data_IF_978006482967
#
_entry.id   IF_978006482967
#
_cell.length_a   1.000
_cell.length_b   1.000
_cell.length_c   1.000
_cell.angle_alpha   90.00
_cell.angle_beta   90.00
_cell.angle_gamma   90.00
#
_symmetry.space_group_name_H-M   'P 1'
#
loop_
_entity.id
_entity.type
_entity.pdbx_description
1 polymer ?
#
# COMPACT_ATOMS: atom_id res chain seq x y z
N UNK A 1 45.24 -29.27 -27.43
CA UNK A 1 45.43 -28.68 -25.68
C UNK A 1 46.13 -27.08 -25.66
N UNK A 2 47.22 -27.36 -26.14
CA UNK A 2 48.10 -26.32 -26.23
C UNK A 2 47.50 -24.95 -26.77
N UNK A 3 46.62 -25.25 -27.53
CA UNK A 3 45.98 -23.26 -28.75
C UNK A 3 45.04 -23.23 -27.87
N UNK A 4 44.13 -23.78 -27.08
CA UNK A 4 43.18 -23.17 -26.21
C UNK A 4 43.73 -22.66 -24.91
N UNK A 5 44.33 -23.13 -23.83
CA UNK A 5 45.04 -22.50 -22.96
C UNK A 5 45.37 -21.14 -23.97
N UNK A 6 46.18 -21.24 -24.71
CA UNK A 6 47.07 -19.38 -25.35
C UNK A 6 45.92 -18.96 -25.51
N UNK A 7 44.75 -19.48 -25.99
CA UNK A 7 43.37 -18.19 -26.31
C UNK A 7 43.27 -17.82 -25.51
N UNK A 8 42.96 -18.65 -24.02
CA UNK A 8 41.95 -18.51 -22.85
C UNK A 8 43.06 -17.61 -22.16
N UNK A 9 44.11 -17.60 -22.15
CA UNK A 9 44.89 -16.54 -21.79
C UNK A 9 45.14 -15.50 -22.42
N UNK A 10 44.94 -15.08 -23.81
CA UNK A 10 45.15 -14.00 -24.36
C UNK A 10 43.50 -12.87 -24.42
N UNK A 11 42.37 -14.09 -24.16
CA UNK A 11 41.26 -13.68 -24.03
C UNK A 11 41.00 -13.19 -22.53
N UNK A 12 41.63 -13.86 -21.23
CA UNK A 12 41.91 -13.36 -20.07
C UNK A 12 42.76 -11.80 -19.97
N UNK A 13 43.52 -11.80 -20.88
CA UNK A 13 44.50 -10.64 -20.47
C UNK A 13 43.65 -9.50 -21.19
N UNK A 14 43.27 -9.89 -22.47
CA UNK A 14 42.10 -8.64 -22.71
C UNK A 14 41.11 -7.99 -21.60
N UNK A 15 40.09 -9.29 -21.45
CA UNK A 15 38.95 -8.80 -20.62
C UNK A 15 39.50 -7.80 -19.44
N UNK A 16 40.59 -8.10 -18.61
CA UNK A 16 40.87 -8.03 -17.24
C UNK A 16 41.63 -6.85 -17.32
N UNK A 17 42.53 -6.07 -18.55
CA UNK A 17 42.97 -4.93 -18.51
C UNK A 17 44.03 -5.32 -18.09
N UNK A 18 44.81 -6.30 -18.78
CA UNK A 18 46.16 -6.92 -18.51
C UNK A 18 46.86 -7.65 -17.63
N UNK A 19 48.53 -8.17 -17.11
CA UNK A 19 48.61 -8.90 -16.50
C UNK A 19 47.98 -9.25 -14.64
N UNK A 20 47.73 -7.59 -14.40
CA UNK A 20 47.59 -7.17 -12.63
C UNK A 20 46.35 -7.77 -12.85
N UNK A 21 45.81 -7.64 -13.85
CA UNK A 21 44.07 -8.09 -13.47
C UNK A 21 43.45 -9.86 -13.68
N UNK A 22 44.98 -10.34 -14.40
CA UNK A 22 44.80 -11.53 -14.90
C UNK A 22 45.35 -12.37 -14.12
N UNK A 23 46.81 -11.70 -13.24
CA UNK A 23 47.10 -12.10 -11.71
C UNK A 23 46.26 -12.07 -10.63
N UNK A 24 45.40 -11.08 -10.13
CA UNK A 24 44.93 -11.30 -9.37
C UNK A 24 44.24 -11.92 -9.61
N UNK A 25 43.01 -12.05 -10.37
CA UNK A 25 41.90 -12.95 -10.91
C UNK A 25 41.99 -14.45 -10.31
N UNK A 26 43.41 -14.93 -11.03
CA UNK A 26 44.18 -16.06 -10.58
C UNK A 26 44.24 -16.63 -8.96
N UNK A 27 44.63 -15.29 -8.18
CA UNK A 27 44.78 -15.44 -6.77
C UNK A 27 43.27 -15.67 -6.41
N UNK A 28 42.16 -14.66 -6.72
CA UNK A 28 41.27 -15.04 -6.13
C UNK A 28 40.21 -16.02 -6.06
N UNK A 29 39.97 -16.11 -7.16
CA UNK A 29 39.01 -17.72 -7.92
C UNK A 29 39.85 -18.57 -7.91
N UNK A 30 41.09 -18.66 -8.56
CA UNK A 30 42.07 -20.12 -8.07
C UNK A 30 41.97 -20.90 -9.34
N UNK A 31 40.97 -20.13 -10.07
CA UNK A 31 40.32 -21.64 -10.92
C UNK A 31 40.94 -21.43 -12.89
N UNK A 32 41.02 -22.66 -13.51
CA UNK A 32 41.73 -22.69 -14.21
C UNK A 32 41.20 -23.44 -14.93
N UNK A 33 39.83 -23.46 -16.36
CA UNK A 33 40.07 -22.31 -17.38
C UNK A 33 39.96 -20.80 -16.36
N UNK A 34 40.17 -19.77 -16.99
CA UNK A 34 39.31 -18.35 -16.10
C UNK A 34 38.15 -18.14 -16.80
N UNK A 35 37.41 -18.25 -15.48
CA UNK A 35 35.93 -17.78 -15.62
C UNK A 35 35.83 -16.06 -16.45
N UNK A 36 34.71 -16.52 -17.54
CA UNK A 36 34.63 -15.10 -18.40
C UNK A 36 32.54 -14.74 -18.06
N UNK A 37 32.32 -13.94 -18.21
CA UNK A 37 31.16 -13.26 -17.87
C UNK A 37 30.88 -12.02 -18.15
N UNK A 38 29.26 -11.66 -18.23
CA UNK A 38 28.86 -10.45 -18.21
C UNK A 38 28.71 -9.92 -16.34
N UNK A 39 29.28 -8.31 -16.51
CA UNK A 39 28.82 -8.14 -15.19
C UNK A 39 27.58 -7.47 -15.40
N UNK A 40 27.14 -8.22 -14.30
CA UNK A 40 25.39 -7.77 -13.96
C UNK A 40 24.99 -7.04 -13.01
N UNK A 41 26.25 -6.47 -12.01
CA UNK A 41 26.07 -5.70 -11.08
C UNK A 41 27.02 -5.55 -9.92
N UNK A 42 27.51 -4.53 -9.27
CA UNK A 42 28.20 -4.62 -8.67
C UNK A 42 27.38 -4.14 -6.52
N UNK A 43 27.41 -4.75 -5.70
CA UNK A 43 26.66 -4.66 -4.55
C UNK A 43 27.88 -3.32 -4.00
N UNK A 44 27.04 -2.93 -2.46
CA UNK A 44 27.46 -2.16 -2.03
C UNK A 44 28.95 -2.72 -0.93
N UNK A 45 29.08 -3.59 -1.13
CA UNK A 45 30.53 -4.09 -0.38
C UNK A 45 31.49 -3.64 -1.27
N UNK A 46 31.53 -3.87 -2.51
CA UNK A 46 32.10 -3.58 -3.67
C UNK A 46 32.22 -5.40 -4.12
N UNK A 47 31.76 -6.34 -4.21
CA UNK A 47 31.63 -7.50 -4.67
C UNK A 47 30.92 -7.36 -6.33
N UNK A 48 31.47 -8.10 -6.98
CA UNK A 48 30.97 -7.92 -8.32
C UNK A 48 30.47 -9.10 -9.07
N UNK A 49 29.19 -9.38 -9.12
CA UNK A 49 28.96 -10.12 -9.65
C UNK A 49 28.68 -10.84 -11.29
N UNK A 50 28.91 -11.92 -11.53
CA UNK A 50 28.86 -12.28 -13.17
C UNK A 50 28.48 -13.56 -13.52
N UNK A 51 27.78 -13.36 -14.86
CA UNK A 51 26.58 -14.50 -15.50
C UNK A 51 27.46 -15.07 -16.43
N UNK A 52 27.38 -16.17 -16.97
CA UNK A 52 27.63 -17.10 -18.35
C UNK A 52 26.68 -17.95 -18.29
N UNK A 53 25.73 -18.03 -19.18
CA UNK A 53 24.55 -19.51 -19.19
C UNK A 53 24.95 -19.90 -20.23
N UNK A 54 26.15 -19.90 -21.47
CA UNK A 54 26.57 -20.32 -22.41
C UNK A 54 27.46 -21.15 -22.49
N UNK A 55 28.48 -21.18 -21.69
CA UNK A 55 29.67 -21.48 -21.83
C UNK A 55 29.74 -22.70 -20.25
N UNK A 56 29.32 -22.36 -19.28
CA UNK A 56 29.24 -23.08 -17.99
C UNK A 56 27.73 -24.03 -17.59
N UNK A 57 27.75 -25.00 -17.18
CA UNK A 57 26.45 -25.52 -16.47
C UNK A 57 26.08 -25.09 -15.62
N UNK A 58 24.67 -25.05 -15.04
CA UNK A 58 23.93 -24.71 -13.85
C UNK A 58 24.70 -24.98 -12.77
N UNK A 59 24.75 -24.71 -11.62
CA UNK A 59 25.22 -24.23 -10.68
C UNK A 59 26.68 -23.97 -11.00
N UNK A 60 26.86 -23.33 -11.91
CA UNK A 60 28.61 -22.63 -12.35
C UNK A 60 28.42 -21.51 -12.80
N UNK A 61 27.40 -21.72 -13.83
CA UNK A 61 27.21 -19.70 -14.78
C UNK A 61 27.27 -19.02 -14.02
N UNK A 62 27.50 -18.50 -12.55
CA UNK A 62 27.07 -17.44 -11.60
C UNK A 62 28.01 -17.60 -10.60
N UNK A 63 28.63 -16.55 -10.65
CA UNK A 63 29.88 -16.26 -9.42
C UNK A 63 30.05 -14.77 -8.96
N UNK A 64 30.41 -14.71 -7.99
CA UNK A 64 31.14 -13.37 -7.12
C UNK A 64 32.69 -13.52 -7.02
N UNK A 65 33.40 -11.92 -7.30
CA UNK A 65 34.32 -11.53 -7.28
C UNK A 65 34.02 -10.78 -6.08
N UNK A 66 34.90 -11.14 -4.90
CA UNK A 66 34.67 -10.09 -3.63
C UNK A 66 35.74 -9.03 -4.40
N UNK A 67 34.70 -7.90 -3.10
CA UNK A 67 35.94 -6.54 -3.25
C UNK A 67 36.96 -6.68 -2.36
N UNK A 68 36.73 -7.31 -1.30
CA UNK A 68 37.96 -7.69 -0.40
C UNK A 68 38.29 -9.17 -0.70
N UNK A 69 39.87 -8.80 -1.33
CA UNK A 69 40.39 -10.57 -1.75
C UNK A 69 40.94 -11.01 -0.37
N UNK A 70 41.39 -10.44 0.86
CA UNK A 70 41.92 -11.41 1.82
C UNK A 70 41.04 -11.45 3.16
N UNK A 71 40.01 -10.65 3.56
CA UNK A 71 38.77 -11.03 4.24
C UNK A 71 37.29 -11.36 3.34
N UNK A 72 37.48 -12.36 2.53
CA UNK A 72 35.91 -13.00 1.88
C UNK A 72 35.80 -14.07 3.13
N UNK A 73 34.06 -13.91 3.14
CA UNK A 73 33.37 -14.94 3.55
C UNK A 73 31.76 -14.85 2.59
N UNK A 74 31.60 -16.01 2.45
CA UNK A 74 30.37 -16.92 1.79
C UNK A 74 28.92 -15.14 2.36
N UNK A 75 29.51 -15.33 3.58
CA UNK A 75 27.93 -14.42 4.39
C UNK A 75 27.87 -12.81 4.30
N UNK A 76 29.17 -12.48 3.64
CA UNK A 76 29.48 -11.18 2.93
C UNK A 76 28.36 -10.71 1.37
N UNK A 77 28.11 -11.15 1.22
CA UNK A 77 27.06 -11.63 0.11
C UNK A 77 25.59 -10.86 0.78
N UNK A 78 25.22 -9.66 0.16
CA UNK A 78 23.49 -9.13 0.48
C UNK A 78 22.97 -9.97 0.66
N UNK A 79 21.59 -10.30 0.76
CA UNK A 79 20.70 -10.98 0.90
C UNK A 79 19.69 -11.03 -0.29
N UNK A 80 19.76 -9.58 -1.28
CA UNK A 80 19.44 -8.93 -2.87
C UNK A 80 20.17 -10.01 -3.37
N UNK A 81 21.17 -10.02 -3.34
CA UNK A 81 22.70 -10.49 -4.44
C UNK A 81 22.29 -12.20 -3.58
N UNK A 82 21.91 -12.74 -2.63
CA UNK A 82 22.26 -14.36 -2.10
C UNK A 82 21.31 -14.86 -3.10
N UNK A 83 19.78 -14.58 -2.96
CA UNK A 83 18.44 -14.93 -3.76
C UNK A 83 19.31 -15.40 -5.38
N UNK A 84 19.57 -13.89 -6.38
CA UNK A 84 19.89 -14.16 -7.41
C UNK A 84 21.37 -15.62 -7.97
N UNK A 85 22.36 -15.33 -6.40
CA UNK A 85 23.21 -16.18 -6.79
C UNK A 85 23.14 -18.05 -6.46
N UNK A 86 21.69 -18.06 -5.74
CA UNK A 86 21.63 -19.35 -5.58
C UNK A 86 20.02 -20.09 -6.42
N UNK A 87 20.13 -19.15 -7.80
CA UNK A 87 19.56 -19.06 -8.77
C UNK A 87 17.81 -19.17 -7.86
N UNK A 88 17.50 -18.60 -6.94
CA UNK A 88 15.94 -18.20 -6.36
C UNK A 88 15.59 -17.38 -7.30
N UNK A 89 15.50 -16.48 -7.62
CA UNK A 89 15.61 -15.26 -8.48
C UNK A 89 16.26 -15.30 -9.97
N UNK A 90 16.01 -15.09 -10.88
CA UNK A 90 16.59 -15.53 -12.52
C UNK A 90 16.61 -13.95 -12.69
N UNK A 91 16.33 -12.91 -11.72
CA UNK A 91 16.72 -11.59 -12.37
C UNK A 91 17.67 -10.75 -11.03
N UNK A 92 18.95 -10.44 -11.79
CA UNK A 92 19.66 -9.97 -10.57
C UNK A 92 18.80 -8.37 -9.91
N UNK A 93 19.30 -7.86 -8.79
CA UNK A 93 18.76 -6.71 -7.74
C UNK A 93 19.11 -5.76 -9.05
N UNK A 94 19.69 -5.23 -9.65
CA UNK A 94 19.88 -4.45 -10.61
C UNK A 94 19.22 -4.06 -11.81
N UNK A 95 18.72 -4.91 -12.06
CA UNK A 95 17.52 -5.08 -12.99
C UNK A 95 16.26 -5.43 -12.52
N UNK A 96 15.94 -5.22 -11.48
CA UNK A 96 14.70 -5.80 -10.90
C UNK A 96 13.32 -4.92 -10.86
N UNK A 97 13.98 -3.76 -10.33
CA UNK A 97 12.75 -2.52 -10.84
C UNK A 97 12.58 -2.43 -12.48
N UNK A 98 13.40 -3.08 -13.06
CA UNK A 98 12.83 -2.82 -14.78
C UNK A 98 12.05 -3.99 -15.84
N UNK A 99 12.16 -5.50 -14.73
CA UNK A 99 11.52 -6.22 -14.42
C UNK A 99 10.38 -6.35 -14.12
N UNK A 100 10.27 -5.72 -13.09
CA UNK A 100 8.83 -5.66 -12.43
C UNK A 100 7.81 -4.13 -13.34
N UNK A 101 8.30 -3.56 -13.38
CA UNK A 101 7.47 -2.38 -14.43
C UNK A 101 6.96 -3.22 -16.12
N UNK A 102 8.64 -4.05 -16.81
CA UNK A 102 7.77 -4.96 -17.45
C UNK A 102 6.51 -5.94 -17.35
N UNK A 103 6.69 -6.54 -16.09
CA UNK A 103 5.54 -7.78 -15.51
C UNK A 103 4.71 -6.98 -15.42
N UNK A 104 4.25 -6.03 -14.77
CA UNK A 104 3.42 -4.81 -14.48
C UNK A 104 2.04 -4.70 -15.80
N UNK A 105 3.09 -4.84 -16.70
CA UNK A 105 2.04 -4.24 -17.99
C UNK A 105 0.81 -5.69 -18.56
N UNK A 106 1.53 -6.89 -17.64
CA UNK A 106 0.58 -8.58 -18.02
C UNK A 106 -0.32 -8.57 -17.42
N UNK A 107 -0.31 -7.66 -15.80
CA UNK A 107 -0.80 -7.92 -14.89
C UNK A 107 -2.30 -7.29 -15.25
N UNK A 108 -3.40 -8.36 -15.77
CA UNK A 108 -4.73 -7.85 -15.92
C UNK A 108 -5.34 -7.66 -14.41
N UNK A 109 -5.55 -6.22 -14.71
CA UNK A 109 -6.49 -5.74 -13.14
C UNK A 109 -7.73 -6.61 -13.11
N UNK A 110 -7.93 -7.53 -11.91
CA UNK A 110 -9.06 -7.94 -11.67
C UNK A 110 -10.28 -7.51 -11.24
N UNK A 111 -10.02 -5.83 -10.93
CA UNK A 111 -10.77 -5.23 -10.72
C UNK A 111 -10.57 -4.03 -10.74
N UNK A 112 -10.96 -2.64 -11.58
CA UNK A 112 -10.56 -1.80 -11.49
C UNK A 112 -10.89 -0.56 -9.85
N UNK A 113 -11.70 -1.43 -9.23
CA UNK A 113 -11.96 -0.70 -8.13
C UNK A 113 -11.54 -1.11 -6.85
N UNK A 114 -10.29 -1.03 -5.99
CA UNK A 114 -10.47 -1.38 -4.78
C UNK A 114 -11.19 -0.74 -3.64
N UNK A 115 -11.94 -1.14 -2.50
CA UNK A 115 -12.80 -0.46 -1.53
C UNK A 115 -11.88 -0.95 -0.53
N UNK A 116 -10.25 -0.94 -0.52
CA UNK A 116 -9.56 -0.95 0.49
C UNK A 116 -9.55 0.43 0.77
N UNK A 117 -9.40 0.87 2.08
CA UNK A 117 -8.90 2.23 2.17
C UNK A 117 -7.40 2.38 1.29
N UNK A 118 -6.69 1.08 2.17
CA UNK A 118 -5.11 0.90 1.60
C UNK A 118 -4.82 0.40 0.46
N UNK A 119 -3.59 0.92 -0.49
CA UNK A 119 -3.31 0.23 -1.48
C UNK A 119 -1.93 -0.76 -1.84
N UNK A 120 -1.83 -0.96 -0.17
CA UNK A 120 -0.30 -1.39 0.27
C UNK A 120 -0.51 -2.61 1.33
N UNK A 121 -0.18 -4.01 1.16
CA UNK A 121 -0.89 -4.49 2.50
C UNK A 121 0.85 -4.29 3.73
N UNK A 122 1.33 -2.62 3.77
CA UNK A 122 2.15 -2.65 4.82
C UNK A 122 1.26 -1.38 5.44
N UNK A 123 0.70 -1.32 6.24
CA UNK A 123 -0.56 -0.69 6.27
C UNK A 123 -0.15 0.77 6.74
N UNK A 124 -1.04 1.52 5.89
CA UNK A 124 -0.84 3.54 6.07
C UNK A 124 0.68 3.99 6.58
N UNK A 125 1.69 3.77 5.42
CA UNK A 125 2.74 4.67 5.61
C UNK A 125 3.11 5.85 4.73
N UNK A 126 2.57 6.75 4.62
CA UNK A 126 2.44 8.23 4.42
C UNK A 126 3.78 8.56 4.76
N UNK A 127 4.41 10.30 4.06
CA UNK A 127 5.53 10.58 4.05
C UNK A 127 4.95 11.62 5.72
N UNK A 128 4.21 11.89 5.75
CA UNK A 128 3.41 12.74 6.72
C UNK A 128 3.67 11.49 8.13
N UNK A 129 3.29 10.50 8.13
CA UNK A 129 3.05 9.17 8.78
C UNK A 129 4.58 9.15 9.34
N UNK A 130 5.74 8.91 8.02
CA UNK A 130 6.92 8.84 8.40
C UNK A 130 7.46 10.17 9.40
N UNK A 131 7.35 11.13 9.25
CA UNK A 131 7.86 12.15 10.24
C UNK A 131 7.54 11.94 11.54
N UNK A 132 5.79 11.50 11.72
CA UNK A 132 5.63 11.57 13.10
C UNK A 132 5.68 10.47 13.77
N UNK A 133 6.14 9.44 13.28
CA UNK A 133 6.25 7.96 13.71
C UNK A 133 7.77 7.25 13.69
N UNK A 134 8.61 8.25 12.86
CA UNK A 134 10.04 7.96 12.95
C UNK A 134 10.45 8.20 14.24
N UNK A 135 10.39 7.54 14.88
CA UNK A 135 11.34 7.23 16.39
C UNK A 135 12.64 6.81 15.56
N UNK A 136 13.68 8.29 15.49
CA UNK A 136 15.07 7.62 14.88
C UNK A 136 15.82 6.24 14.30
N UNK A 137 14.73 7.01 13.15
CA UNK A 137 14.73 6.15 11.99
C UNK A 137 14.58 4.71 11.29
N UNK A 138 13.87 4.05 12.65
CA UNK A 138 13.24 2.42 12.77
C UNK A 138 12.08 1.92 11.91
N UNK A 139 12.55 1.90 10.92
CA UNK A 139 11.72 1.36 9.82
C UNK A 139 10.35 0.50 10.52
N UNK A 140 10.43 -0.52 11.81
CA UNK A 140 9.76 -1.15 12.57
C UNK A 140 9.33 -0.45 14.27
N UNK A 141 8.44 -0.12 14.41
CA UNK A 141 7.96 0.45 15.69
C UNK A 141 7.65 -0.70 16.99
N UNK A 142 7.08 -1.50 16.22
CA UNK A 142 6.54 -2.66 17.48
C UNK A 142 7.79 -3.13 18.49
N UNK A 143 9.16 -3.13 17.81
CA UNK A 143 10.43 -3.70 18.07
C UNK A 143 10.49 -2.55 19.56
N UNK A 144 10.18 -1.34 19.29
CA UNK A 144 9.95 -0.52 20.39
C UNK A 144 9.14 -0.28 21.65
N UNK A 145 8.23 -1.34 21.78
CA UNK A 145 7.41 -1.88 22.43
C UNK A 145 8.09 -2.67 23.71
N UNK A 146 7.61 -2.03 25.16
CA UNK A 146 8.07 -2.66 26.20
C UNK A 146 6.37 -3.41 26.42
N UNK A 147 6.79 -4.80 26.40
CA UNK A 147 6.01 -5.80 26.78
C UNK A 147 5.73 -6.45 27.86
N UNK A 148 5.81 -5.18 29.04
CA UNK A 148 5.54 -5.51 30.02
C UNK A 148 4.18 -4.57 30.47
N UNK A 149 3.19 -4.90 31.17
CA UNK A 149 1.72 -4.43 31.57
C UNK A 149 2.34 -3.40 32.65
N UNK A 150 1.80 -2.01 32.42
CA UNK A 150 1.98 -0.90 33.38
C UNK A 150 3.34 -0.03 33.94
N UNK A 151 4.43 -0.92 33.02
CA UNK A 151 5.76 -0.73 33.03
C UNK A 151 6.30 0.84 32.40
N UNK A 152 5.24 1.22 31.63
CA UNK A 152 5.63 2.24 31.14
C UNK A 152 6.93 1.81 29.58
N UNK A 153 6.95 3.07 29.07
CA UNK A 153 8.18 2.26 28.04
C UNK A 153 9.87 3.49 28.09
N UNK A 154 10.53 2.45 28.66
CA UNK A 154 12.06 3.43 29.04
C UNK A 154 12.72 3.66 27.89
N UNK A 155 12.51 3.05 26.74
CA UNK A 155 13.31 3.68 25.20
C UNK A 155 12.62 4.77 24.59
N UNK A 156 11.46 5.22 25.25
CA UNK A 156 10.67 6.11 24.98
C UNK A 156 10.51 7.27 25.84
N UNK A 157 11.20 6.92 27.15
CA UNK A 157 10.61 7.80 28.32
C UNK A 157 9.53 8.34 28.88
N UNK A 158 8.65 6.83 28.26
CA UNK A 158 6.90 7.00 28.99
C UNK A 158 7.11 6.19 30.52
N UNK A 159 6.45 7.43 31.14
CA UNK A 159 6.11 6.51 33.04
C UNK A 159 5.57 5.75 33.02
N UNK A 160 5.40 4.94 33.70
CA UNK A 160 3.94 3.79 34.50
C UNK A 160 2.61 4.40 34.79
N UNK A 161 1.91 3.35 33.50
CA UNK A 161 0.59 3.97 33.74
C UNK A 161 0.03 4.58 32.90
N UNK A 162 0.94 5.56 31.80
CA UNK A 162 0.35 6.27 30.54
C UNK A 162 0.38 5.42 29.49
N UNK A 163 -1.39 5.33 28.65
CA UNK A 163 -1.15 4.71 27.59
C UNK A 163 0.36 4.84 26.01
N UNK A 164 0.68 3.88 25.88
CA UNK A 164 1.61 4.08 24.96
C UNK A 164 1.15 4.65 23.80
N UNK A 165 1.82 5.21 23.13
CA UNK A 165 1.61 5.98 21.71
C UNK A 165 1.38 5.03 20.66
N UNK A 166 1.91 4.65 20.31
CA UNK A 166 1.88 3.70 19.02
C UNK A 166 1.00 2.79 18.79
N UNK A 167 0.73 2.76 17.56
CA UNK A 167 -0.07 1.81 16.52
C UNK A 167 -0.68 0.61 17.45
N UNK A 168 -1.88 1.03 17.80
CA UNK A 168 -3.26 -0.06 18.42
C UNK A 168 -3.64 -0.23 17.19
N UNK A 169 -3.92 -1.82 16.59
CA UNK A 169 -4.39 -1.95 15.65
C UNK A 169 -6.25 -1.11 15.49
N UNK A 170 -6.08 -1.22 14.20
CA UNK A 170 -7.37 -0.52 13.85
C UNK A 170 -8.80 -1.28 13.95
N UNK A 171 -9.91 -1.17 14.70
CA UNK A 171 -10.34 -1.64 14.91
C UNK A 171 -10.54 -2.15 16.84
N UNK A 172 -9.09 -2.03 16.81
CA UNK A 172 -8.92 -1.84 18.69
C UNK A 172 -9.59 -1.24 19.65
N UNK A 173 -10.74 -1.60 20.46
CA UNK A 173 -11.02 -0.75 21.38
C UNK A 173 -10.52 0.13 22.66
N UNK A 174 -9.05 0.34 22.37
CA UNK A 174 -7.89 0.78 22.83
C UNK A 174 -7.33 1.91 21.98
N UNK A 175 -8.09 1.80 20.97
CA UNK A 175 -7.35 2.54 19.94
C UNK A 175 -8.25 3.85 20.07
N UNK A 176 -7.96 5.37 20.76
CA UNK A 176 -8.99 6.74 20.87
C UNK A 176 -9.38 6.82 19.19
N UNK A 177 -8.52 6.73 18.42
CA UNK A 177 -8.59 6.99 17.08
C UNK A 177 -10.02 6.17 16.22
N UNK A 178 -10.05 4.58 16.52
CA UNK A 178 -11.10 3.67 16.74
C UNK A 178 -12.00 3.87 16.95
N UNK A 179 -12.26 4.82 18.38
CA UNK A 179 -13.53 4.84 19.06
C UNK A 179 -14.20 5.76 18.13
N UNK A 180 -15.61 5.97 17.28
CA UNK A 180 -16.16 6.58 16.81
C UNK A 180 -16.81 8.06 17.69
N UNK A 181 -16.54 9.04 17.77
CA UNK A 181 -16.59 10.10 18.42
C UNK A 181 -18.14 10.45 18.05
N UNK A 182 -19.35 10.41 19.32
CA UNK A 182 -20.62 11.11 19.11
C UNK A 182 -21.10 11.85 18.50
N UNK A 183 -21.76 11.93 17.45
CA UNK A 183 -21.88 12.87 16.32
C UNK A 183 -23.33 12.79 16.22
N UNK A 184 -24.53 14.12 16.85
CA UNK A 184 -25.85 14.13 16.57
C UNK A 184 -25.98 14.65 15.35
N UNK A 185 -26.72 14.01 14.69
CA UNK A 185 -27.41 14.50 13.03
C UNK A 185 -28.49 15.57 13.24
N UNK A 186 -28.95 16.07 14.73
CA UNK A 186 -30.11 17.03 14.55
C UNK A 186 -30.87 16.89 15.80
N UNK A 187 -31.61 18.03 16.05
CA UNK A 187 -32.29 18.31 16.87
C UNK A 187 -33.64 18.34 17.38
N UNK A 188 -34.31 17.42 17.79
CA UNK A 188 -35.88 17.76 17.87
C UNK A 188 -36.80 18.94 18.50
N UNK A 189 -35.64 19.61 19.41
CA UNK A 189 -36.16 20.83 19.63
C UNK A 189 -35.77 21.95 19.54
N UNK A 190 -35.15 21.75 18.14
CA UNK A 190 -34.56 23.02 17.69
C UNK A 190 -35.17 24.10 17.30
N UNK A 191 -34.88 25.20 18.15
CA UNK A 191 -36.13 26.29 18.19
C UNK A 191 -37.22 26.28 19.34
N UNK A 192 -37.41 25.90 19.98
CA UNK A 192 -37.70 25.89 21.31
C UNK A 192 -37.63 26.47 22.73
N UNK A 193 -37.42 27.48 22.64
CA UNK A 193 -36.34 28.85 23.75
C UNK A 193 -36.89 28.54 25.43
N UNK A 194 -37.94 27.85 25.61
CA UNK A 194 -38.31 26.85 26.77
C UNK A 194 -37.92 26.36 27.52
N UNK A 195 -36.71 25.27 26.66
CA UNK A 195 -35.80 24.48 27.21
C UNK A 195 -34.68 24.31 27.14
N UNK A 196 -33.88 24.31 27.98
CA UNK A 196 -32.41 24.64 28.13
C UNK A 196 -31.31 23.51 27.05
N UNK A 197 -30.45 24.29 26.58
CA UNK A 197 -30.19 23.29 24.94
C UNK A 197 -29.60 21.98 25.64
N UNK A 198 -28.76 21.61 27.14
CA UNK A 198 -28.72 20.61 28.02
C UNK A 198 -29.74 19.36 28.09
N UNK A 199 -31.23 19.49 27.54
CA UNK A 199 -32.27 18.93 27.52
C UNK A 199 -32.82 19.17 25.99
N UNK A 200 -32.33 19.56 25.56
CA UNK A 200 -32.92 19.00 23.95
C UNK A 200 -32.73 17.80 23.50
N UNK A 201 -34.09 17.09 22.73
CA UNK A 201 -33.75 15.60 22.44
C UNK A 201 -33.21 15.52 21.50
N UNK A 202 -31.67 15.62 21.45
CA UNK A 202 -30.88 15.37 20.14
C UNK A 202 -30.61 13.94 19.79
N UNK A 203 -30.69 13.85 18.15
CA UNK A 203 -31.03 12.38 17.80
C UNK A 203 -29.35 12.17 17.02
N UNK A 204 -28.75 10.74 16.79
CA UNK A 204 -27.85 10.40 15.68
C UNK A 204 -28.47 9.80 14.61
N UNK A 205 -29.67 9.36 14.54
CA UNK A 205 -30.74 8.81 13.18
C UNK A 205 -32.14 9.21 13.43
N UNK A 206 -32.26 9.05 12.34
CA UNK A 206 -33.63 9.05 11.92
C UNK A 206 -34.54 8.28 12.77
N UNK A 207 -34.29 7.23 12.84
CA UNK A 207 -35.13 6.33 13.75
C UNK A 207 -34.38 6.49 15.26
N UNK A 208 -33.57 6.85 15.57
CA UNK A 208 -33.80 7.43 17.06
C UNK A 208 -34.49 8.87 17.55
N UNK A 209 -34.61 9.82 16.47
CA UNK A 209 -35.82 10.79 16.37
C UNK A 209 -37.27 10.34 16.63
N UNK A 210 -37.73 9.23 15.61
CA UNK A 210 -38.68 8.73 16.05
C UNK A 210 -38.80 7.79 17.17
N UNK A 211 -38.02 7.57 17.95
CA UNK A 211 -37.64 6.80 18.99
C UNK A 211 -38.21 8.03 20.46
N UNK A 212 -37.77 9.64 20.17
CA UNK A 212 -37.87 10.41 21.09
C UNK A 212 -39.17 11.10 20.82
N UNK A 213 -39.52 10.94 19.70
CA UNK A 213 -41.30 11.80 19.23
C UNK A 213 -42.34 11.08 19.59
N UNK A 214 -43.15 12.06 20.58
CA UNK A 214 -44.88 11.64 21.33
C UNK A 214 -45.31 10.92 20.28
N UNK A 215 -46.72 10.06 20.57
CA UNK A 215 -47.08 9.61 20.08
C UNK A 215 -48.19 11.30 18.65
N UNK A 216 -48.10 11.79 19.42
CA UNK A 216 -48.82 12.89 19.00
C UNK A 216 -47.84 13.54 17.86
N UNK A 217 -47.15 13.75 17.94
CA UNK A 217 -45.84 14.17 17.33
C UNK A 217 -45.64 13.49 15.92
N UNK A 218 -45.80 12.20 16.07
CA UNK A 218 -45.85 11.29 14.94
C UNK A 218 -47.51 11.40 14.08
N UNK A 219 -48.24 11.40 14.95
CA UNK A 219 -49.76 11.64 13.90
C UNK A 219 -49.61 12.70 13.22
N UNK A 220 -48.87 13.74 13.65
CA UNK A 220 -49.25 14.89 13.16
C UNK A 220 -48.37 14.72 12.27
N UNK A 221 -47.03 13.85 11.97
CA UNK A 221 -46.57 14.11 10.67
C UNK A 221 -46.87 13.29 9.74
N UNK A 222 -47.98 12.33 9.97
CA UNK A 222 -48.34 11.58 9.08
C UNK A 222 -49.54 12.29 8.39
N UNK A 223 -50.37 13.05 9.59
CA UNK A 223 -51.45 14.11 8.27
C UNK A 223 -50.93 14.52 7.58
N UNK A 224 -49.44 15.17 7.66
CA UNK A 224 -48.85 16.66 6.76
C UNK A 224 -48.20 15.79 5.80
N UNK A 225 -47.53 14.22 5.67
CA UNK A 225 -47.29 13.62 5.03
C UNK A 225 -48.54 12.88 3.70
N UNK A 226 -49.50 12.81 4.35
CA UNK A 226 -50.84 12.43 3.60
C UNK A 226 -51.37 13.85 3.00
N UNK A 227 -51.45 14.66 3.20
CA UNK A 227 -51.61 16.33 2.85
C UNK A 227 -50.80 16.92 1.82
N UNK A 228 -49.55 15.99 1.59
CA UNK A 228 -48.23 16.92 0.99
C UNK A 228 -48.57 15.30 0.10
N UNK A 229 -48.93 14.51 -0.26
CA UNK A 229 -49.03 13.52 -1.10
C UNK A 229 -50.56 13.48 -1.86
N UNK A 230 -51.93 14.07 -1.44
CA UNK A 230 -52.13 14.74 -1.61
C UNK A 230 -52.68 15.76 -3.07
N UNK A 231 -51.84 16.36 -2.40
CA UNK A 231 -51.18 17.91 -2.97
C UNK A 231 -50.76 17.14 -4.40
N UNK A 232 -49.77 16.50 -4.28
CA UNK A 232 -48.49 15.55 -5.38
C UNK A 232 -49.82 15.30 -6.37
N UNK A 233 -50.66 14.30 -6.03
CA UNK A 233 -51.50 13.54 -6.74
C UNK A 233 -53.10 15.08 -7.71
N UNK A 234 -53.02 15.75 -6.93
CA UNK A 234 -54.02 16.36 -7.68
C UNK A 234 -52.61 17.65 -8.46
N UNK A 235 -51.69 17.71 -8.24
CA UNK A 235 -50.85 18.53 -9.72
C UNK A 235 -50.85 17.88 -10.60
N UNK A 236 -50.63 16.42 -10.48
CA UNK A 236 -50.18 15.49 -11.52
C UNK A 236 -52.07 15.00 -12.45
N UNK A 237 -52.91 15.15 -11.65
CA UNK A 237 -54.25 15.25 -11.95
C UNK A 237 -54.12 16.27 -12.86
N UNK A 238 -54.25 17.81 -12.31
CA UNK A 238 -54.09 19.02 -13.21
C UNK A 238 -52.83 18.70 -14.55
N UNK A 239 -51.61 18.33 -14.74
CA UNK A 239 -50.49 17.54 -15.50
C UNK A 239 -51.44 17.29 -16.40
N UNK A 240 -52.14 16.12 -16.43
CA UNK A 240 -52.32 15.18 -17.09
C UNK A 240 -53.81 15.67 -17.93
N UNK A 241 -54.91 16.31 -17.47
CA UNK A 241 -55.90 17.05 -17.84
C UNK A 241 -55.41 18.19 -18.82
N UNK A 242 -54.43 19.10 -18.90
CA UNK A 242 -53.52 20.20 -19.33
C UNK A 242 -53.05 19.51 -20.84
N UNK A 243 -52.23 18.12 -20.23
CA UNK A 243 -51.43 17.48 -21.43
C UNK A 243 -52.72 17.28 -22.49
N UNK A 244 -53.94 16.19 -21.74
CA UNK A 244 -54.92 15.62 -22.75
C UNK A 244 -55.68 16.73 -23.50
N UNK A 245 -55.81 18.36 -23.06
CA UNK A 245 -56.41 19.24 -23.55
C UNK A 245 -55.46 19.87 -24.47
N UNK A 246 -53.73 19.84 -24.48
CA UNK A 246 -53.14 20.30 -25.74
C UNK A 246 -53.07 19.03 -27.12
N UNK A 247 -53.05 18.04 -26.56
CA UNK A 247 -53.00 16.69 -27.64
C UNK A 247 -54.77 16.80 -28.38
N UNK A 248 -55.82 17.02 -27.66
CA UNK A 248 -57.01 17.54 -28.68
C UNK A 248 -56.89 18.49 -29.55
N UNK A 249 -56.55 19.45 -28.96
CA UNK A 249 -55.90 21.22 -30.00
C UNK A 249 -55.24 20.42 -30.81
N UNK A 250 -54.65 19.73 -31.00
CA UNK A 250 -53.36 19.42 -32.26
C UNK A 250 -54.22 18.76 -33.14
N UNK A 251 -55.60 18.52 -33.06
CA UNK A 251 -56.08 17.51 -33.89
C UNK A 251 -57.10 18.83 -35.25
N UNK A 252 -56.43 19.26 -35.66
CA UNK A 252 -57.10 19.73 -37.13
C UNK A 252 -55.95 20.57 -38.12
N UNK A 253 -54.90 19.51 -38.52
CA UNK A 253 -53.98 19.73 -39.64
C UNK A 253 -55.08 19.14 -40.81
N UNK A 254 -55.21 20.65 -41.67
CA UNK A 254 -55.95 20.84 -42.90
C UNK A 254 -54.18 19.54 -43.61
N UNK A 255 -54.88 18.69 -44.55
CA UNK A 255 -54.33 18.26 -45.57
C UNK A 255 -54.60 19.21 -46.58
N UNK A 256 -53.28 20.04 -46.87
CA UNK A 256 -53.10 20.59 -48.57
C UNK A 256 -52.03 20.59 -48.75
#
# INVERSE_FOLDING_TARGET
>A
MVYGVVQNFQQALRMRGGWKGLLTHMYTNGDYPFKFGTLMGVDSAGNKYYENRVDYPFGQHRWVEPGDIHNFDSTSIPPEWHGWMTSMNDTPPASEEAYFEAAKKNILPTTNDSHSPDDHNVGYVNEENTEKHNWKHFHNLTQVRSRGYGIGNPTVGLPPGVKDQYYTQPGSPYNSASMKPLEFIGDLDEGNKSIPLEQHRKYKSAKWADRLRTPEEKDAIMLKAEAEALKVIEAEKELTSKLAQQRASRGAGTLL
#
